data_IF_844948806535
#
_entry.id   IF_844948806535
#
_cell.length_a   1.000
_cell.length_b   1.000
_cell.length_c   1.000
_cell.angle_alpha   90.00
_cell.angle_beta   90.00
_cell.angle_gamma   90.00
#
_symmetry.space_group_name_H-M   'P 1'
#
loop_
_entity.id
_entity.type
_entity.pdbx_description
1 polymer ?
#
# COMPACT_ATOMS: atom_id res chain seq x y z
N UNK A 1 16.79 -2.00 1.25
CA UNK A 1 16.09 -1.31 2.20
C UNK A 1 14.74 -2.32 2.93
N UNK A 2 15.20 -3.04 3.75
CA UNK A 2 14.94 -4.48 4.10
C UNK A 2 13.89 -4.31 5.83
N UNK A 3 12.88 -3.16 5.28
CA UNK A 3 12.50 -2.98 6.65
C UNK A 3 10.71 -2.87 6.65
N UNK A 4 10.54 -3.20 5.05
CA UNK A 4 8.55 -3.30 5.03
C UNK A 4 7.71 -4.74 4.60
N UNK A 5 8.58 -5.59 4.91
CA UNK A 5 8.03 -7.15 5.35
C UNK A 5 7.86 -7.13 6.27
N UNK A 6 6.38 -7.96 6.81
CA UNK A 6 6.15 -8.38 8.19
C UNK A 6 5.00 -7.79 8.99
N UNK A 7 3.95 -6.89 8.33
CA UNK A 7 3.25 -6.61 9.96
C UNK A 7 1.82 -6.38 8.56
N UNK A 8 1.19 -7.91 8.98
CA UNK A 8 -0.16 -7.84 9.15
C UNK A 8 -0.21 -7.90 10.84
N UNK A 9 -0.42 -6.48 10.91
CA UNK A 9 -0.50 -5.90 12.10
C UNK A 9 -1.87 -6.32 12.90
N UNK A 10 -1.74 -6.79 14.30
CA UNK A 10 -3.18 -6.95 14.99
C UNK A 10 -4.09 -6.12 15.27
N UNK A 11 -3.60 -4.83 14.14
CA UNK A 11 -4.95 -4.26 14.17
C UNK A 11 -5.93 -4.26 12.69
N UNK A 12 -5.80 -5.33 12.07
CA UNK A 12 -6.73 -5.61 11.14
C UNK A 12 -7.59 -6.60 11.30
N UNK A 13 -7.11 -7.63 12.38
CA UNK A 13 -7.98 -8.27 13.03
C UNK A 13 -8.31 -8.15 13.96
N UNK A 14 -8.22 -6.59 14.82
CA UNK A 14 -9.03 -6.66 15.92
C UNK A 14 -10.43 -6.10 16.03
N UNK A 15 -11.51 -6.56 16.90
CA UNK A 15 -12.48 -6.90 16.80
C UNK A 15 -13.94 -5.57 16.49
N UNK A 16 -12.96 -4.15 17.23
CA UNK A 16 -13.64 -2.79 16.34
C UNK A 16 -13.54 -2.80 15.14
N UNK A 17 -12.44 -3.54 13.91
CA UNK A 17 -12.32 -3.33 12.62
C UNK A 17 -13.19 -4.12 12.22
N UNK A 18 -13.70 -5.17 12.98
CA UNK A 18 -14.73 -6.30 12.21
C UNK A 18 -15.61 -5.58 12.26
N UNK A 19 -15.76 -5.32 13.47
CA UNK A 19 -17.41 -4.92 13.83
C UNK A 19 -17.67 -3.53 12.73
N UNK A 20 -16.66 -2.73 12.30
CA UNK A 20 -16.99 -1.23 11.72
C UNK A 20 -17.32 -2.19 10.15
N UNK A 21 -16.04 -3.29 9.66
CA UNK A 21 -16.71 -3.69 8.55
C UNK A 21 -18.17 -4.33 8.23
N UNK A 22 -18.63 -5.10 9.30
CA UNK A 22 -20.11 -5.89 9.23
C UNK A 22 -20.78 -4.82 8.69
N UNK A 23 -20.60 -3.69 9.78
CA UNK A 23 -21.40 -2.39 9.90
C UNK A 23 -22.15 -1.99 8.30
N UNK A 24 -20.78 -1.95 8.15
CA UNK A 24 -20.56 -1.40 6.31
C UNK A 24 -21.12 -2.28 5.13
N UNK A 25 -21.01 -3.51 5.76
CA UNK A 25 -21.51 -4.63 4.65
C UNK A 25 -20.37 -5.01 3.90
N UNK A 26 -19.35 -4.65 4.54
CA UNK A 26 -18.41 -4.90 3.38
C UNK A 26 -17.56 -6.23 3.83
N UNK A 27 -17.64 -6.77 2.13
CA UNK A 27 -17.07 -8.36 2.16
C UNK A 27 -15.72 -8.51 2.75
N UNK A 28 -15.12 -8.70 3.50
CA UNK A 28 -13.58 -9.59 3.65
C UNK A 28 -13.02 -10.76 2.97
N UNK A 29 -12.47 -10.78 2.34
CA UNK A 29 -12.05 -11.77 1.53
C UNK A 29 -11.42 -12.25 2.52
N UNK A 30 -11.07 -13.91 2.67
CA UNK A 30 -10.25 -14.88 3.58
C UNK A 30 -8.76 -14.93 2.51
N UNK A 31 -7.67 -14.05 2.72
CA UNK A 31 -6.74 -13.91 2.79
C UNK A 31 -5.74 -14.94 2.89
N UNK A 32 -5.37 -15.82 2.84
CA UNK A 32 -4.03 -16.88 3.00
C UNK A 32 -3.16 -16.02 3.64
N UNK A 33 -3.26 -16.33 4.98
CA UNK A 33 -2.04 -15.41 5.96
C UNK A 33 -0.17 -15.93 5.51
N UNK A 34 -0.41 -16.40 4.16
CA UNK A 34 1.20 -16.70 3.68
C UNK A 34 1.23 -16.02 2.21
N UNK A 35 0.76 -15.55 1.82
CA UNK A 35 0.93 -14.88 0.65
C UNK A 35 1.28 -13.21 0.39
N UNK A 36 2.29 -13.14 0.63
CA UNK A 36 2.78 -11.59 0.58
C UNK A 36 3.18 -11.56 -0.78
N UNK A 37 3.44 -12.13 -1.24
CA UNK A 37 3.44 -12.18 -3.28
C UNK A 37 2.33 -12.00 -3.51
N UNK A 38 1.22 -12.31 -3.28
CA UNK A 38 -0.13 -12.07 -4.25
C UNK A 38 -0.75 -10.51 -3.68
N UNK A 39 -0.23 -9.68 -2.86
CA UNK A 39 -1.10 -8.52 -2.47
C UNK A 39 -0.23 -7.26 -3.53
N UNK A 40 -2.40 -7.39 -4.63
CA UNK A 40 -1.57 -6.44 -5.49
C UNK A 40 -1.53 -5.37 -5.16
N UNK A 41 -1.79 -4.38 -3.93
CA UNK A 41 -1.50 -3.47 -3.19
C UNK A 41 0.36 -3.13 -3.13
N UNK A 42 1.06 -4.35 -2.72
CA UNK A 42 2.92 -4.33 -2.64
C UNK A 42 3.37 -4.10 -4.23
N UNK A 43 2.82 -4.98 -5.12
CA UNK A 43 3.34 -4.67 -6.15
C UNK A 43 2.76 -3.27 -7.09
N UNK A 44 2.04 -2.47 -6.47
CA UNK A 44 1.61 -1.67 -7.11
C UNK A 44 2.70 -0.26 -6.40
N UNK A 45 2.98 -0.55 -4.98
CA UNK A 45 3.81 0.39 -4.59
C UNK A 45 5.17 -0.04 -4.69
N UNK A 46 5.35 -1.09 -4.62
CA UNK A 46 7.18 -1.57 -5.44
C UNK A 46 6.94 -0.23 -7.09
N UNK A 47 5.98 -1.07 -8.18
CA UNK A 47 6.01 0.01 -9.36
C UNK A 47 6.28 1.59 -9.25
N UNK A 48 5.29 2.18 -8.61
CA UNK A 48 5.13 3.46 -7.62
C UNK A 48 6.48 3.99 -7.20
N UNK A 49 7.68 3.18 -6.45
CA UNK A 49 8.01 3.28 -5.92
C UNK A 49 9.72 3.40 -7.04
N UNK A 50 9.24 2.62 -7.96
CA UNK A 50 10.31 2.63 -8.94
C UNK A 50 10.64 4.12 -10.00
N UNK A 51 8.94 4.07 -10.35
CA UNK A 51 8.59 5.14 -11.20
C UNK A 51 9.28 6.59 -10.68
N UNK A 52 8.99 6.40 -9.09
CA UNK A 52 9.16 8.18 -8.58
C UNK A 52 10.89 8.04 -8.36
N UNK A 53 11.69 6.72 -8.04
CA UNK A 53 13.18 7.18 -8.13
C UNK A 53 13.58 7.13 -9.80
N UNK A 54 12.72 6.87 -10.74
CA UNK A 54 13.37 6.67 -12.14
C UNK A 54 13.38 7.97 -12.56
N UNK A 55 12.95 9.58 -11.96
CA UNK A 55 12.51 10.71 -12.34
C UNK A 55 13.76 11.25 -12.44
N UNK A 56 13.51 12.46 -13.53
CA UNK A 56 15.20 13.26 -13.53
C UNK A 56 15.22 14.52 -12.64
N UNK A 57 14.15 14.61 -11.78
CA UNK A 57 14.20 15.32 -10.71
C UNK A 57 14.27 14.52 -9.53
N UNK A 58 14.52 13.85 -8.52
CA UNK A 58 14.48 13.33 -7.67
C UNK A 58 13.75 14.66 -6.66
N UNK A 59 12.67 13.73 -5.84
CA UNK A 59 12.26 14.47 -5.04
C UNK A 59 12.82 15.20 -3.64
N UNK A 60 13.22 16.23 -2.63
CA UNK A 60 14.09 16.44 -2.32
C UNK A 60 13.64 16.78 -0.48
N UNK A 61 11.74 16.89 -0.80
CA UNK A 61 11.32 16.87 0.49
C UNK A 61 9.89 16.07 0.84
N UNK A 62 9.65 15.81 1.78
CA UNK A 62 8.18 15.24 2.07
C UNK A 62 6.97 15.82 1.07
N UNK A 63 7.08 17.09 1.03
CA UNK A 63 5.93 17.70 0.32
C UNK A 63 6.23 17.42 -1.25
N UNK A 64 7.23 17.25 -2.19
CA UNK A 64 7.93 16.95 -3.11
C UNK A 64 7.26 15.36 -3.47
N UNK A 65 8.13 14.79 -2.54
CA UNK A 65 7.70 13.14 -2.90
C UNK A 65 6.25 12.69 -2.29
N UNK A 66 5.26 13.57 -1.79
CA UNK A 66 3.84 13.43 -2.19
C UNK A 66 3.64 13.98 -3.21
N UNK A 67 3.83 14.74 -3.72
CA UNK A 67 3.59 15.36 -5.15
C UNK A 67 3.72 14.32 -6.30
N UNK A 68 5.08 13.89 -6.32
CA UNK A 68 5.88 13.27 -7.20
C UNK A 68 5.18 11.68 -7.41
N UNK A 69 4.76 11.36 -6.17
CA UNK A 69 3.75 9.99 -5.98
C UNK A 69 1.91 9.88 -6.35
N UNK A 70 1.08 11.30 -6.20
CA UNK A 70 0.13 11.40 -6.95
C UNK A 70 0.25 11.98 -8.25
N UNK A 71 1.42 12.61 -9.05
CA UNK A 71 1.73 11.92 -10.29
C UNK A 71 1.77 11.16 -10.56
N UNK A 72 2.87 10.06 -10.28
CA UNK A 72 2.80 8.66 -11.13
C UNK A 72 2.15 8.01 -10.90
N UNK A 73 1.28 7.81 -9.24
CA UNK A 73 -0.33 7.19 -9.91
C UNK A 73 -0.75 7.57 -10.46
N UNK A 74 -1.31 8.54 -11.14
CA UNK A 74 -2.28 9.64 -12.40
C UNK A 74 -1.70 8.48 -14.15
N UNK A 75 -0.30 8.36 -13.86
CA UNK A 75 0.43 7.87 -14.90
C UNK A 75 0.19 6.55 -15.40
N UNK A 76 -0.03 5.56 -13.96
CA UNK A 76 -0.20 4.12 -13.99
C UNK A 76 -1.85 3.78 -14.14
N UNK A 77 -2.86 4.86 -14.40
CA UNK A 77 -3.89 4.38 -14.65
C UNK A 77 -4.38 4.41 -16.28
#
# INVERSE_FOLDING_TARGET
MTLMTTRMTTSYTASSVRYFLQDRNVSVLPWPVKSPYLNPIEHFWDLLGRRVRARAIPPRNIQELAGALVEEWGNTS
#
